data_IF_409554789170
#
_entry.id   IF_409554789170
#
_cell.length_a   1.000
_cell.length_b   1.000
_cell.length_c   1.000
_cell.angle_alpha   90.00
_cell.angle_beta   90.00
_cell.angle_gamma   90.00
#
_symmetry.space_group_name_H-M   'P 1'
#
loop_
_entity.id
_entity.type
_entity.pdbx_description
1 polymer ?
#
# COMPACT_ATOMS: atom_id res chain seq x y z
N UNK A 1 28.82 17.38 -1.73
CA UNK A 1 28.14 15.93 -1.67
C UNK A 1 27.77 15.66 -3.31
N UNK A 2 28.07 15.12 -4.06
CA UNK A 2 27.95 14.56 -5.11
C UNK A 2 27.75 13.24 -5.25
N UNK A 3 27.08 12.30 -6.60
CA UNK A 3 27.07 11.28 -5.62
C UNK A 3 28.05 10.28 -6.61
N UNK A 4 29.38 10.98 -7.14
CA UNK A 4 30.40 10.51 -7.18
C UNK A 4 31.73 10.08 -5.57
N UNK A 5 30.74 11.31 -4.84
CA UNK A 5 31.63 11.36 -4.01
C UNK A 5 30.68 9.94 -2.61
N UNK A 6 29.41 10.12 -2.69
CA UNK A 6 28.50 9.05 -2.39
C UNK A 6 29.01 7.36 -2.23
N UNK A 7 29.61 7.40 -3.35
CA UNK A 7 29.59 6.15 -4.41
C UNK A 7 30.96 5.08 -3.24
N UNK A 8 31.82 6.17 -2.76
CA UNK A 8 32.97 6.05 -2.32
C UNK A 8 32.91 6.01 -0.82
N UNK A 9 32.29 6.35 -0.16
CA UNK A 9 31.59 6.78 1.29
C UNK A 9 31.78 4.92 1.63
N UNK A 10 32.40 4.76 3.25
CA UNK A 10 32.90 3.74 3.59
C UNK A 10 32.13 3.24 4.20
N UNK A 11 30.37 3.31 4.20
CA UNK A 11 29.25 2.48 4.38
C UNK A 11 28.80 1.74 3.20
N UNK A 12 29.18 2.34 1.66
CA UNK A 12 28.85 1.75 0.15
C UNK A 12 29.93 0.89 0.03
N UNK A 13 31.20 1.54 -0.16
CA UNK A 13 32.25 0.81 -0.17
C UNK A 13 33.29 0.48 0.82
N UNK A 14 32.88 -0.51 1.70
CA UNK A 14 33.70 -0.44 2.82
C UNK A 14 35.42 -0.68 2.24
N UNK A 15 36.52 0.02 2.91
CA UNK A 15 38.02 0.17 3.01
C UNK A 15 38.56 -1.19 3.53
N UNK A 16 37.64 -1.69 4.94
CA UNK A 16 38.63 -2.49 6.10
C UNK A 16 37.42 -3.75 6.14
N UNK A 17 37.92 -4.81 6.32
CA UNK A 17 37.76 -6.29 7.09
C UNK A 17 36.29 -5.69 8.36
N UNK A 18 36.88 -4.77 9.26
CA UNK A 18 36.19 -4.22 10.15
C UNK A 18 35.18 -3.83 10.27
N UNK A 19 34.91 -2.98 9.20
CA UNK A 19 33.94 -1.79 8.42
C UNK A 19 32.77 -3.11 7.66
N UNK A 20 33.69 -3.90 7.48
CA UNK A 20 32.27 -4.67 6.43
C UNK A 20 31.41 -5.58 8.04
N UNK A 21 32.11 -6.39 8.46
CA UNK A 21 31.79 -6.88 9.34
C UNK A 21 30.75 -5.96 10.35
N UNK A 22 30.94 -4.60 10.70
CA UNK A 22 30.39 -3.53 11.31
C UNK A 22 28.68 -3.31 11.04
N UNK A 23 29.31 -3.59 9.53
CA UNK A 23 28.06 -3.01 8.47
C UNK A 23 27.16 -4.19 8.55
N UNK A 24 27.65 -5.44 8.27
CA UNK A 24 26.77 -6.56 8.18
C UNK A 24 26.01 -7.44 9.38
N UNK A 25 27.00 -6.96 10.73
CA UNK A 25 26.32 -6.85 12.01
C UNK A 25 24.99 -5.61 12.30
N UNK A 26 24.71 -4.75 11.49
CA UNK A 26 24.47 -3.47 11.46
C UNK A 26 22.60 -4.31 11.14
N UNK A 27 21.70 -4.26 11.93
CA UNK A 27 20.31 -4.40 11.50
C UNK A 27 20.04 -3.31 11.43
N UNK A 28 18.22 -3.38 10.26
CA UNK A 28 17.69 -2.05 10.34
C UNK A 28 16.33 -2.62 11.13
N UNK A 29 15.25 -1.54 11.76
CA UNK A 29 14.46 -1.89 12.64
C UNK A 29 13.49 -1.88 11.22
N UNK A 30 13.05 -3.31 11.23
CA UNK A 30 12.21 -3.48 10.19
C UNK A 30 10.83 -3.11 10.88
N UNK A 31 10.51 -3.55 11.85
CA UNK A 31 8.72 -2.67 12.38
C UNK A 31 8.74 -2.10 12.32
N UNK A 32 9.52 -0.63 12.59
CA UNK A 32 9.40 0.88 12.45
C UNK A 32 9.70 1.19 10.57
N UNK A 33 10.22 0.28 9.90
CA UNK A 33 10.41 0.30 8.28
C UNK A 33 9.10 -0.18 7.69
N UNK A 34 8.40 -1.19 8.16
CA UNK A 34 7.37 -1.73 7.61
C UNK A 34 5.85 -0.67 8.03
N UNK A 35 5.73 -0.31 9.24
CA UNK A 35 5.01 1.05 10.13
C UNK A 35 4.90 1.81 8.81
N UNK A 36 6.17 2.78 8.93
CA UNK A 36 6.30 3.61 7.90
C UNK A 36 5.97 3.71 6.51
N UNK A 37 6.53 2.68 5.93
CA UNK A 37 5.95 2.16 4.42
C UNK A 37 4.35 2.20 4.25
N UNK A 38 3.59 1.62 5.29
CA UNK A 38 2.15 1.36 5.50
C UNK A 38 1.45 2.77 5.66
N UNK A 39 1.88 3.74 6.39
CA UNK A 39 1.70 4.75 6.54
C UNK A 39 1.62 5.78 5.40
N UNK A 40 2.62 5.79 4.95
CA UNK A 40 2.89 6.51 2.95
C UNK A 40 2.00 5.47 2.02
N UNK A 41 2.27 4.62 2.17
CA UNK A 41 1.51 3.73 0.99
C UNK A 41 -0.12 4.28 0.97
N UNK A 42 -0.48 4.06 2.43
CA UNK A 42 -2.25 4.48 2.88
C UNK A 42 -2.30 6.51 3.11
N UNK A 43 -1.59 7.39 3.16
CA UNK A 43 -1.79 8.84 3.16
C UNK A 43 -2.78 8.90 1.92
N UNK A 44 -2.56 8.90 0.82
CA UNK A 44 -3.19 9.11 -0.03
C UNK A 44 -4.72 8.62 -0.17
N UNK A 45 -4.98 7.26 -0.38
CA UNK A 45 -6.70 6.76 0.18
C UNK A 45 -7.23 7.05 1.57
N UNK A 46 -6.36 7.39 2.43
CA UNK A 46 -6.89 7.84 3.64
C UNK A 46 -7.09 9.53 3.26
N UNK A 47 -6.99 10.66 3.03
CA UNK A 47 -7.36 11.24 2.96
C UNK A 47 -8.15 11.62 1.45
N UNK A 48 -8.17 11.48 0.42
CA UNK A 48 -9.19 10.90 -0.31
C UNK A 48 -10.73 10.35 0.12
N UNK A 49 -10.86 9.02 0.91
CA UNK A 49 -11.55 8.84 1.45
C UNK A 49 -12.32 10.39 3.01
N UNK A 50 -11.28 10.41 3.81
CA UNK A 50 -11.52 11.30 4.67
C UNK A 50 -12.44 12.65 3.82
N UNK A 51 -11.70 13.15 2.63
CA UNK A 51 -12.28 13.65 2.04
C UNK A 51 -13.41 14.26 1.72
N UNK A 52 -13.96 12.72 1.52
CA UNK A 52 -15.09 12.44 0.40
C UNK A 52 -15.96 12.60 2.27
N UNK A 53 -15.62 11.74 3.10
CA UNK A 53 -16.52 11.86 4.10
C UNK A 53 -16.75 13.14 4.59
N UNK A 54 -16.17 13.69 4.55
CA UNK A 54 -16.45 15.50 5.19
C UNK A 54 -17.28 16.13 4.35
N UNK A 55 -17.01 16.26 3.02
CA UNK A 55 -17.76 16.86 2.13
C UNK A 55 -19.39 15.84 1.84
N UNK A 56 -19.55 14.64 2.30
CA UNK A 56 -20.96 14.30 2.82
C UNK A 56 -21.60 14.55 3.85
N UNK A 57 -20.69 14.77 4.96
CA UNK A 57 -21.45 15.57 6.23
C UNK A 57 -21.72 16.64 5.80
N UNK A 58 -20.80 17.45 4.63
CA UNK A 58 -21.51 18.89 4.60
C UNK A 58 -22.38 18.94 4.07
N UNK A 59 -22.97 17.84 3.09
CA UNK A 59 -24.32 17.50 2.48
C UNK A 59 -24.14 17.64 0.94
N UNK A 60 -22.64 18.45 1.04
CA UNK A 60 -21.75 18.85 -0.25
C UNK A 60 -22.29 18.47 -1.66
N UNK A 61 -21.94 16.87 -1.46
CA UNK A 61 -21.73 15.75 -2.45
C UNK A 61 -23.26 14.88 -2.20
N UNK A 62 -24.17 14.95 -1.28
CA UNK A 62 -25.16 14.25 -1.12
C UNK A 62 -26.56 15.04 -1.34
N UNK A 63 -26.39 16.84 -1.86
CA UNK A 63 -27.42 17.05 -1.58
C UNK A 63 -27.79 16.42 -3.08
N UNK A 64 -27.07 16.74 -4.45
CA UNK A 64 -27.43 16.61 -5.41
C UNK A 64 -28.53 14.92 -5.59
N UNK A 65 -29.13 14.87 -4.92
CA UNK A 65 -29.75 13.41 -5.42
C UNK A 65 -31.24 13.50 -5.07
N UNK A 66 -31.90 14.88 -4.64
CA UNK A 66 -33.24 14.91 -3.51
C UNK A 66 -34.30 15.16 -5.07
N UNK A 67 -33.89 15.63 -6.31
CA UNK A 67 -34.83 15.58 -7.51
C UNK A 67 -34.78 14.56 -8.51
N UNK A 68 -36.02 13.78 -8.30
CA UNK A 68 -36.19 12.60 -9.54
C UNK A 68 -36.40 11.06 -8.47
N UNK A 69 -37.66 10.66 -8.22
CA UNK A 69 -38.41 9.70 -8.59
C UNK A 69 -37.87 8.58 -8.40
N UNK A 70 -38.50 7.54 -7.43
CA UNK A 70 -38.49 6.19 -7.13
C UNK A 70 -37.73 5.33 -7.99
N UNK A 71 -36.87 4.78 -7.88
CA UNK A 71 -36.25 2.95 -7.95
C UNK A 71 -35.88 2.20 -6.87
N UNK A 72 -35.70 1.17 -6.05
CA UNK A 72 -35.15 0.21 -5.69
C UNK A 72 -34.44 0.62 -5.21
N UNK A 73 -34.11 0.49 -3.62
CA UNK A 73 -32.88 -0.26 -2.52
C UNK A 73 -33.56 -0.33 -1.72
N UNK A 74 -33.88 -1.50 -0.82
CA UNK A 74 -34.90 -1.69 0.27
C UNK A 74 -33.22 -2.13 1.63
N UNK A 75 -32.91 -1.17 2.16
CA UNK A 75 -32.09 -1.24 3.28
C UNK A 75 -32.14 -0.83 4.61
N UNK A 76 -32.85 -0.63 5.60
CA UNK A 76 -33.05 -0.08 7.16
C UNK A 76 -31.69 0.68 7.57
N UNK A 77 -30.52 0.22 6.75
CA UNK A 77 -29.35 0.92 7.53
C UNK A 77 -28.67 2.28 6.25
N UNK A 78 -29.35 2.69 5.62
CA UNK A 78 -29.34 3.46 4.67
C UNK A 78 -29.50 5.33 5.45
N UNK A 79 -29.62 5.67 6.42
CA UNK A 79 -29.07 6.77 7.48
C UNK A 79 -27.48 6.96 8.25
N UNK A 80 -27.13 5.48 8.01
CA UNK A 80 -25.77 5.59 8.42
C UNK A 80 -24.57 5.26 7.35
N UNK A 81 -24.83 4.80 6.82
CA UNK A 81 -23.72 4.29 5.65
C UNK A 81 -24.01 4.12 3.91
N UNK A 82 -24.42 4.78 3.25
CA UNK A 82 -24.78 4.23 1.86
C UNK A 82 -23.36 3.48 0.91
N UNK A 83 -23.10 2.24 1.43
CA UNK A 83 -21.69 1.84 1.70
C UNK A 83 -21.36 2.04 -0.25
N UNK A 84 -20.45 2.50 -0.94
CA UNK A 84 -19.87 2.45 -1.90
C UNK A 84 -20.35 1.10 -2.29
N UNK A 85 -20.34 0.12 -3.38
CA UNK A 85 -20.00 -0.60 -4.45
C UNK A 85 -18.88 -0.13 -4.75
N UNK A 86 -17.68 -0.53 -4.03
CA UNK A 86 -16.76 -0.99 -4.64
C UNK A 86 -16.42 -2.66 -4.56
N UNK A 87 -16.61 -3.00 -5.66
CA UNK A 87 -16.33 -4.66 -5.66
C UNK A 87 -15.06 -4.62 -5.54
N UNK A 88 -13.84 -4.72 -4.32
CA UNK A 88 -12.93 -4.93 -4.27
C UNK A 88 -12.79 -6.45 -4.63
N UNK A 89 -12.35 -6.72 -5.82
CA UNK A 89 -12.12 -8.01 -6.41
C UNK A 89 -11.49 -9.08 -5.10
N UNK A 90 -12.55 -10.30 -4.96
CA UNK A 90 -11.78 -10.76 -3.83
C UNK A 90 -10.78 -11.52 -3.88
N UNK A 91 -9.57 -11.48 -3.42
CA UNK A 91 -8.73 -12.08 -3.97
C UNK A 91 -9.22 -13.69 -3.30
N UNK A 92 -9.28 -14.53 -3.92
CA UNK A 92 -9.86 -16.22 -3.13
C UNK A 92 -8.79 -16.61 -2.68
N UNK A 93 -8.28 -16.31 -2.03
CA UNK A 93 -6.87 -16.93 -0.65
C UNK A 93 -7.48 -18.36 -0.61
N UNK A 94 -7.98 -19.59 -1.40
CA UNK A 94 -7.38 -20.84 -1.19
C UNK A 94 -7.44 -21.79 -2.10
N UNK A 95 -6.63 -21.07 -2.78
CA UNK A 95 -5.64 -22.28 -3.77
C UNK A 95 -3.87 -21.90 -3.04
N UNK A 96 -3.88 -23.45 -3.19
CA UNK A 96 -2.64 -24.19 -2.82
C UNK A 96 -0.88 -23.46 -3.55
N UNK A 97 0.18 -23.24 -2.28
CA UNK A 97 0.67 -22.38 -2.64
C UNK A 97 1.15 -22.80 -4.17
N UNK A 98 1.27 -22.05 -4.70
CA UNK A 98 1.57 -21.48 -6.12
C UNK A 98 2.82 -22.45 -6.59
N UNK A 99 3.13 -23.46 -6.65
CA UNK A 99 4.98 -23.86 -6.75
C UNK A 99 5.14 -22.70 -7.65
N UNK A 100 6.58 -21.95 -6.93
CA UNK A 100 7.08 -21.44 -7.96
C UNK A 100 7.90 -21.37 -8.73
N UNK A 101 7.25 -21.76 -9.90
CA UNK A 101 8.07 -22.57 -11.31
C UNK A 101 9.89 -22.79 -11.07
N UNK A 102 10.13 -23.24 -10.64
CA UNK A 102 11.80 -23.60 -10.78
C UNK A 102 12.03 -22.65 -12.07
N UNK A 103 13.04 -22.02 -12.76
CA UNK A 103 13.20 -21.86 -14.06
C UNK A 103 14.00 -22.93 -14.42
N UNK A 104 13.83 -23.80 -15.43
CA UNK A 104 14.17 -24.52 -16.04
C UNK A 104 15.53 -23.63 -16.57
N UNK A 105 16.80 -24.45 -15.97
CA UNK A 105 17.80 -24.31 -16.58
C UNK A 105 18.08 -25.11 -18.01
N UNK A 106 18.00 -24.45 -19.27
CA UNK A 106 18.50 -24.55 -20.45
C UNK A 106 19.46 -25.05 -20.17
N UNK A 107 19.74 -26.67 -20.65
CA UNK A 107 20.95 -27.30 -20.92
C UNK A 107 21.24 -27.11 -23.09
N UNK A 108 21.84 -26.20 -22.83
CA UNK A 108 22.41 -26.08 -24.34
C UNK A 108 23.59 -26.99 -24.28
N UNK A 109 23.71 -28.03 -25.09
CA UNK A 109 25.03 -28.97 -25.19
C UNK A 109 26.43 -28.37 -25.46
#
# INVERSE_FOLDING_TARGET
MTAAECLVHPWIKPLSRKQMVNRSRSSINMRNFRKFNARRKWKLSYNTVSACNRLCRMQLLCSLRKEDEELSCPCPAALLCPQRCCESDQEEDSSPPIALLRRRRSSCS
#
